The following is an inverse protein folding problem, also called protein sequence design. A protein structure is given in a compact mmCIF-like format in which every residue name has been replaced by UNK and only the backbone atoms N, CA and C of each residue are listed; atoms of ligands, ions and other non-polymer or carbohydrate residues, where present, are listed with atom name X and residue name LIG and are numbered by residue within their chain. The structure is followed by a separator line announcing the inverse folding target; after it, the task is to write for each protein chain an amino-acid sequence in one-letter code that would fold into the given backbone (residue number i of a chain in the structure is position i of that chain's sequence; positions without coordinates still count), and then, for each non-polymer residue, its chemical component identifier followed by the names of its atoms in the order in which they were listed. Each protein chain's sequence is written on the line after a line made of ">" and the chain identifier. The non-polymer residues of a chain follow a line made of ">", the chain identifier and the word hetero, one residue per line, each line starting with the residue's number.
data_IF_983080136954
#
_entry.id   IF_983080136954
#
_cell.length_a   1.000
_cell.length_b   1.000
_cell.length_c   1.000
_cell.angle_alpha   90.00
_cell.angle_beta   90.00
_cell.angle_gamma   90.00
#
_symmetry.space_group_name_H-M   'P 1'
#
loop_
_entity.id
_entity.type
_entity.pdbx_description
1 polymer ?
#
# COMPACT_ATOMS: atom_id res chain seq x y z
N UNK A 1 -13.22 -4.85 2.37
CA UNK A 1 -13.52 -3.61 2.39
C UNK A 1 -13.71 -2.96 3.35
N UNK A 2 -14.58 -3.07 4.28
CA UNK A 2 -14.71 -2.42 5.33
C UNK A 2 -13.64 -2.41 6.27
N UNK A 3 -12.87 -3.44 6.32
CA UNK A 3 -12.19 -3.43 7.78
C UNK A 3 -10.78 -3.01 7.44
N UNK A 4 -10.51 -2.85 5.88
CA UNK A 4 -9.29 -1.42 5.88
C UNK A 4 -9.63 -0.31 5.84
N UNK A 5 -10.78 -0.04 5.91
CA UNK A 5 -11.50 1.71 5.84
C UNK A 5 -11.54 2.08 7.37
N UNK A 6 -11.89 1.08 8.04
CA UNK A 6 -11.94 1.35 9.43
C UNK A 6 -10.23 0.92 10.07
N UNK A 7 -8.99 0.37 9.81
CA UNK A 7 -8.24 0.55 9.76
C UNK A 7 -7.37 2.10 9.10
N UNK A 8 -7.75 2.41 7.74
CA UNK A 8 -7.11 3.36 7.56
C UNK A 8 -7.92 4.51 8.22
N UNK A 9 -9.43 4.86 8.89
CA UNK A 9 -9.92 5.81 9.80
C UNK A 9 -9.03 5.95 11.31
N UNK A 10 -8.76 5.08 11.83
CA UNK A 10 -7.75 4.49 12.84
C UNK A 10 -6.54 4.92 13.31
N UNK A 11 -5.67 5.05 12.17
CA UNK A 11 -4.35 5.42 11.56
C UNK A 11 -4.62 6.52 11.27
N UNK A 12 -4.12 7.63 12.22
CA UNK A 12 -3.99 8.80 11.69
C UNK A 12 -3.21 9.15 11.02
N UNK A 13 -2.90 10.77 10.74
CA UNK A 13 -2.63 11.86 9.72
C UNK A 13 -1.24 10.96 9.31
N UNK A 14 -0.27 10.37 10.16
CA UNK A 14 1.14 10.07 9.42
C UNK A 14 1.02 8.85 9.39
N UNK A 15 0.12 7.96 9.76
CA UNK A 15 0.40 6.26 10.02
C UNK A 15 0.08 5.63 8.98
N UNK A 16 0.34 4.30 8.16
CA UNK A 16 0.10 3.64 7.54
C UNK A 16 -0.32 1.98 7.40
N UNK A 17 -1.85 1.70 7.11
CA UNK A 17 -1.91 0.51 6.85
C UNK A 17 -1.07 -0.36 6.01
N UNK A 18 -0.26 -1.35 6.43
CA UNK A 18 0.30 -2.52 5.51
C UNK A 18 -0.31 -3.63 5.53
N UNK A 19 -0.06 -4.31 4.26
CA UNK A 19 -0.57 -5.85 4.46
C UNK A 19 0.64 -6.45 3.68
N UNK A 20 1.31 -7.42 4.13
CA UNK A 20 2.05 -8.01 3.69
C UNK A 20 1.20 -9.37 2.70
N UNK A 21 1.58 -9.98 1.97
CA UNK A 21 1.20 -11.15 1.07
C UNK A 21 1.88 -12.05 0.57
N UNK A 22 1.96 -13.44 0.58
CA UNK A 22 2.95 -14.48 -0.32
C UNK A 22 2.70 -14.03 -1.59
N UNK A 23 3.50 -14.75 -2.45
CA UNK A 23 3.26 -14.42 -4.36
C UNK A 23 2.66 -15.85 -4.29
N UNK A 24 1.63 -15.87 -4.73
CA UNK A 24 1.07 -16.74 -5.69
C UNK A 24 1.14 -17.21 -7.04
N UNK A 25 1.36 -18.23 -7.84
CA UNK A 25 1.39 -18.08 -9.52
C UNK A 25 0.20 -18.40 -10.16
N UNK A 26 -0.99 -17.62 -10.35
CA UNK A 26 -0.82 -16.23 -10.33
C UNK A 26 -1.07 -15.91 -9.32
N UNK A 27 -0.64 -14.25 -8.99
CA UNK A 27 -0.57 -13.40 -8.48
C UNK A 27 -2.17 -12.60 -7.72
N UNK A 28 -2.95 -13.52 -7.77
CA UNK A 28 -4.39 -12.75 -7.77
C UNK A 28 -4.83 -12.61 -6.32
N UNK A 29 -4.20 -12.99 -5.40
CA UNK A 29 -4.57 -12.42 -4.18
C UNK A 29 -4.19 -11.17 -4.12
N UNK A 30 -2.90 -10.69 -4.58
CA UNK A 30 -2.40 -9.37 -4.26
C UNK A 30 -2.86 -8.35 -4.83
N UNK A 31 -3.18 -8.59 -6.50
CA UNK A 31 -3.73 -7.89 -7.20
C UNK A 31 -5.04 -7.47 -6.46
N UNK A 32 -6.07 -8.91 -5.42
CA UNK A 32 -7.37 -8.37 -5.33
C UNK A 32 -6.99 -7.19 -3.70
N UNK A 33 -6.05 -7.35 -3.33
CA UNK A 33 -5.50 -6.79 -2.02
C UNK A 33 -5.30 -5.36 -1.89
N UNK A 34 -4.83 -5.31 -3.34
CA UNK A 34 -4.35 -3.73 -3.81
C UNK A 34 -5.39 -3.05 -4.06
N UNK A 35 -6.33 -3.86 -5.31
CA UNK A 35 -7.66 -3.51 -5.01
C UNK A 35 -8.81 -2.96 -4.25
N UNK A 36 -8.69 -3.81 -2.79
CA UNK A 36 -8.81 -3.77 -1.98
C UNK A 36 -9.10 -2.13 -1.19
N UNK A 37 -7.76 -1.95 -1.08
CA UNK A 37 -6.68 -0.48 -0.62
C UNK A 37 -7.57 0.38 -1.76
N UNK A 38 -7.39 0.46 -2.72
CA UNK A 38 -7.71 1.48 -3.56
C UNK A 38 -9.24 1.49 -3.35
N UNK A 39 -10.47 1.03 -3.20
CA UNK A 39 -11.80 0.86 -2.78
C UNK A 39 -11.97 1.36 -1.17
N UNK A 40 -11.17 1.06 -0.66
CA UNK A 40 -10.81 1.57 0.55
C UNK A 40 -10.67 3.23 0.73
N UNK A 41 -9.95 3.50 0.37
CA UNK A 41 -9.58 4.56 0.13
C UNK A 41 -11.19 5.76 -0.68
N UNK A 42 -11.10 5.14 -1.76
CA UNK A 42 -12.54 6.09 -2.33
C UNK A 42 -13.68 5.89 -1.48
N UNK A 43 -13.98 5.15 -0.62
CA UNK A 43 -14.89 5.39 0.12
C UNK A 43 -14.92 6.15 1.30
N UNK A 44 -13.65 6.41 1.31
CA UNK A 44 -13.45 7.72 2.22
C UNK A 44 -13.53 9.00 1.46
N UNK A 45 -13.80 9.23 0.45
CA UNK A 45 -13.90 10.15 -0.10
C UNK A 45 -12.36 10.76 -0.88
N UNK A 46 -11.77 9.56 -1.07
CA UNK A 46 -9.95 10.36 -1.64
C UNK A 46 -10.02 9.98 -3.46
N UNK A 47 -9.64 11.27 -4.13
CA UNK A 47 -10.11 11.22 -5.45
C UNK A 47 -9.01 10.37 -6.21
N UNK A 48 -7.66 10.60 -5.97
CA UNK A 48 -6.67 10.04 -6.41
C UNK A 48 -5.86 8.85 -5.51
N UNK A 49 -6.62 7.67 -4.86
CA UNK A 49 -5.56 6.46 -4.58
C UNK A 49 -4.67 6.16 -4.67
N UNK A 50 -4.19 6.33 -5.75
CA UNK A 50 -2.89 6.22 -6.24
C UNK A 50 -1.74 7.07 -5.69
N UNK A 51 -1.96 8.29 -5.43
CA UNK A 51 -0.99 9.29 -4.73
C UNK A 51 -0.52 8.71 -2.83
N UNK A 52 -2.11 7.30 -2.57
CA UNK A 52 -1.95 6.98 -1.14
C UNK A 52 -1.59 5.52 -0.95
N UNK A 53 -1.18 5.04 -1.92
CA UNK A 53 -0.82 4.05 -2.19
C UNK A 53 0.90 3.40 -2.68
N UNK A 54 1.44 2.50 -1.78
CA UNK A 54 2.82 2.03 -2.54
C UNK A 54 2.94 0.64 -2.20
N UNK A 55 3.21 0.01 -3.51
CA UNK A 55 3.28 -1.44 -3.50
C UNK A 55 5.08 -1.78 -3.57
N UNK A 56 5.31 -2.83 -2.44
CA UNK A 56 6.78 -3.16 -3.26
C UNK A 56 6.51 -5.11 -2.62
N UNK A 57 7.73 -5.09 -3.21
CA UNK A 57 7.78 -6.85 -3.18
C UNK A 57 9.38 -7.41 -3.46
N UNK A 58 9.58 -8.56 -3.21
CA UNK A 58 10.66 -9.74 -3.22
C UNK A 58 10.09 -10.64 -4.16
N UNK A 59 11.03 -11.73 -4.31
CA UNK A 59 10.66 -13.09 -4.73
C UNK A 59 9.71 -13.84 -4.02
N UNK A 60 9.69 -13.60 -2.94
CA UNK A 60 8.17 -14.38 -1.69
C UNK A 60 7.12 -13.59 -1.84
N UNK A 61 6.74 -12.46 -1.51
CA UNK A 61 6.01 -11.38 -1.08
C UNK A 61 5.70 -10.18 -1.82
N UNK A 62 4.68 -9.82 -1.62
CA UNK A 62 4.02 -8.24 -2.05
C UNK A 62 3.70 -7.83 -0.52
N UNK A 63 4.56 -6.39 -0.34
CA UNK A 63 3.85 -5.58 0.62
C UNK A 63 3.29 -4.31 0.20
N UNK A 64 1.97 -4.27 0.61
CA UNK A 64 0.62 -3.03 -0.12
C UNK A 64 0.88 -2.59 1.05
N UNK A 65 0.69 -0.78 1.08
CA UNK A 65 0.75 0.21 1.95
C UNK A 65 0.19 0.92 1.70
N UNK A 66 -0.68 1.82 2.34
CA UNK A 66 -1.70 3.12 2.41
C UNK A 66 -1.61 3.91 3.32
N UNK A 67 -1.56 5.36 3.49
CA UNK A 67 -1.97 6.11 4.19
C UNK A 67 -3.29 7.11 4.29
N UNK A 68 -3.81 7.30 5.03
CA UNK A 68 -5.14 8.69 4.57
C UNK A 68 -4.58 9.88 4.49
N UNK A 69 -3.43 10.47 4.24
CA UNK A 69 -2.68 11.35 3.32
C UNK A 69 -1.93 10.83 2.04
N UNK A 70 -1.69 11.37 0.88
CA UNK A 70 -0.74 10.98 0.32
C UNK A 70 0.59 11.34 0.69
N UNK A 71 1.35 9.92 -0.09
CA UNK A 71 2.79 10.05 0.10
C UNK A 71 3.77 11.29 -0.48
N UNK A 72 4.75 11.76 0.51
CA UNK A 72 4.93 12.84 -0.20
C UNK A 72 6.36 12.59 -0.72
N UNK A 73 7.11 13.53 -2.03
CA UNK A 73 8.06 12.87 -2.63
C UNK A 73 9.31 12.30 -1.88
N UNK A 74 9.42 13.39 -0.73
CA UNK A 74 10.43 12.82 -0.02
C UNK A 74 10.52 11.36 0.80
N UNK A 75 9.01 11.05 0.87
CA UNK A 75 8.67 9.54 1.60
C UNK A 75 8.88 8.44 0.27
N UNK A 76 8.55 9.05 -0.65
CA UNK A 76 8.79 7.87 -2.17
C UNK A 76 10.22 7.82 -2.36
N UNK A 77 11.41 8.81 -2.34
CA UNK A 77 12.98 8.89 -2.55
C UNK A 77 12.91 8.08 -1.34
N UNK A 78 12.95 7.95 -0.08
CA UNK A 78 13.33 6.77 1.10
C UNK A 78 13.09 5.82 0.85
N UNK A 79 11.62 5.75 0.53
CA UNK A 79 11.11 4.00 0.03
C UNK A 79 11.87 3.33 -1.15
N UNK A 80 12.32 4.15 -2.40
CA UNK A 80 12.92 3.75 -3.34
C UNK A 80 14.59 3.72 -2.72
N UNK A 81 14.98 4.51 -2.71
CA UNK A 81 16.46 4.18 -1.66
C UNK A 81 16.25 2.47 -0.67
N UNK A 82 14.82 2.73 0.27
CA UNK A 82 15.33 1.02 1.13
C UNK A 82 14.83 0.17 -0.09
N UNK A 83 14.20 0.64 -1.16
CA UNK A 83 14.25 -0.86 -2.02
C UNK A 83 15.38 -1.29 -2.68
N UNK A 84 16.45 -0.31 -3.20
CA UNK A 84 17.53 -0.69 -3.38
C UNK A 84 18.36 -1.61 -2.63
N UNK A 85 18.33 -0.98 -1.38
CA UNK A 85 19.19 -1.44 -0.35
C UNK A 85 19.03 -2.55 0.14
N UNK A 86 17.19 -3.46 0.23
CA UNK A 86 17.04 -4.15 -0.08
C UNK A 86 16.82 -5.65 -0.51
N UNK A 87 17.37 -5.13 -1.79
CA UNK A 87 16.76 -6.03 -2.98
C UNK A 87 15.33 -6.34 -3.20
N UNK A 88 14.22 -5.05 -2.99
CA UNK A 88 12.88 -5.15 -3.08
C UNK A 88 12.92 -4.78 -4.68
N UNK A 89 11.83 -4.98 -5.40
CA UNK A 89 10.96 -4.33 -6.34
C UNK A 89 10.47 -3.63 -5.90
N UNK A 90 10.16 -2.24 -6.82
CA UNK A 90 9.12 -0.94 -6.35
C UNK A 90 8.33 -1.41 -7.41
#
# INVERSE_FOLDING_TARGET
>A
VEGLARCLQRVGTDGVVTATRAIQTPPRDNVKLAALFVEALRRRGVEDPGAHLVVVRDFLAICTMAKATPWSPLQIERLRALCRARQLTP
#
